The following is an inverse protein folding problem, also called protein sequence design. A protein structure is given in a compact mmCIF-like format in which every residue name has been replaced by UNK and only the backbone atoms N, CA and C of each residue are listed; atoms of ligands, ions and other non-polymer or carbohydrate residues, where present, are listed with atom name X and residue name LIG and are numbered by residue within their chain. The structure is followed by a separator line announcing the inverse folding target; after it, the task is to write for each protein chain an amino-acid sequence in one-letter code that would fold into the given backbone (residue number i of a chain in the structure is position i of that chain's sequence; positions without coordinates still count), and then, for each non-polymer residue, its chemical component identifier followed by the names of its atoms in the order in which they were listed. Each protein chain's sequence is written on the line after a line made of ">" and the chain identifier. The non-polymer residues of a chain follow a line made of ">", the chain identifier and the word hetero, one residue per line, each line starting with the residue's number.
data_IF_493516539912
#
_entry.id   IF_493516539912
#
_cell.length_a   1.000
_cell.length_b   1.000
_cell.length_c   1.000
_cell.angle_alpha   90.00
_cell.angle_beta   90.00
_cell.angle_gamma   90.00
#
_symmetry.space_group_name_H-M   'P 1'
#
loop_
_entity.id
_entity.type
_entity.pdbx_description
1 polymer ?
#
# COMPACT_ATOMS: atom_id res chain seq x y z
N UNK A 1 -59.21 40.41 30.59
CA UNK A 1 -59.34 39.22 29.52
C UNK A 1 -59.67 39.51 28.34
N UNK A 2 -59.01 39.02 27.26
CA UNK A 2 -58.29 37.49 26.90
C UNK A 2 -57.29 37.34 26.86
N UNK A 3 -56.80 36.04 27.17
CA UNK A 3 -55.81 35.28 27.07
C UNK A 3 -54.96 35.09 25.32
N UNK A 4 -54.08 35.63 24.63
CA UNK A 4 -53.89 34.05 23.45
C UNK A 4 -52.62 33.55 23.79
N UNK A 5 -52.57 32.41 24.11
CA UNK A 5 -51.73 31.38 24.25
C UNK A 5 -51.23 31.02 22.48
N UNK A 6 -50.26 31.75 22.02
CA UNK A 6 -49.84 31.55 20.28
C UNK A 6 -48.91 30.24 20.85
N UNK A 7 -49.94 28.77 20.77
CA UNK A 7 -49.00 27.66 20.46
C UNK A 7 -48.00 27.67 19.27
N UNK A 8 -46.77 27.28 19.24
CA UNK A 8 -45.86 27.30 18.51
C UNK A 8 -45.40 25.79 18.09
N UNK A 9 -46.49 25.27 16.97
CA UNK A 9 -45.90 24.03 16.59
C UNK A 9 -44.67 23.86 16.11
N UNK A 10 -44.00 23.58 16.98
CA UNK A 10 -42.38 23.21 16.70
C UNK A 10 -42.79 21.67 15.50
N UNK A 11 -42.89 22.24 14.27
CA UNK A 11 -42.96 20.70 13.23
C UNK A 11 -41.36 20.48 12.83
N UNK A 12 -40.29 19.43 14.04
CA UNK A 12 -39.65 18.82 13.90
C UNK A 12 -39.26 18.02 12.41
N UNK A 13 -38.94 18.59 11.31
CA UNK A 13 -38.46 17.63 10.48
C UNK A 13 -37.74 16.76 10.91
N UNK A 14 -38.26 15.33 10.68
CA UNK A 14 -37.15 13.88 10.59
C UNK A 14 -36.42 14.26 9.67
N UNK A 15 -35.45 14.61 9.31
CA UNK A 15 -34.46 14.17 8.15
C UNK A 15 -33.90 13.01 8.86
N UNK A 16 -34.47 12.41 8.21
CA UNK A 16 -33.46 10.70 8.08
C UNK A 16 -32.00 11.06 8.18
N UNK A 17 -31.15 11.16 9.29
CA UNK A 17 -29.78 11.05 9.44
C UNK A 17 -29.56 9.95 8.50
N UNK A 18 -28.49 10.23 6.99
CA UNK A 18 -28.47 8.94 6.36
C UNK A 18 -27.69 8.32 7.41
N UNK A 19 -28.48 6.93 7.38
CA UNK A 19 -27.84 5.93 8.02
C UNK A 19 -26.63 5.87 7.57
N UNK A 20 -25.12 5.93 8.20
CA UNK A 20 -24.10 5.35 7.56
C UNK A 20 -24.08 3.99 7.48
N UNK A 21 -24.03 4.29 6.00
CA UNK A 21 -23.91 2.70 5.36
C UNK A 21 -22.98 1.67 6.19
N UNK A 22 -23.57 1.08 6.91
CA UNK A 22 -22.74 -0.15 7.45
C UNK A 22 -21.38 -0.83 6.21
N UNK A 23 -19.98 -0.22 6.13
CA UNK A 23 -18.94 -1.20 5.54
C UNK A 23 -19.26 -2.28 5.66
N UNK A 24 -19.31 -2.88 4.64
CA UNK A 24 -19.03 -4.55 4.65
C UNK A 24 -18.18 -4.84 3.71
N UNK A 25 -17.39 -6.38 3.74
CA UNK A 25 -16.77 -7.12 2.56
C UNK A 25 -17.11 -6.98 1.26
N UNK A 26 -18.30 -6.86 0.75
CA UNK A 26 -19.16 -6.29 -0.14
C UNK A 26 -19.02 -5.12 -1.06
N UNK A 27 -18.82 -4.19 -0.08
CA UNK A 27 -18.63 -2.36 -0.24
C UNK A 27 -17.57 -2.25 -1.04
N UNK A 28 -18.28 -1.57 -2.07
CA UNK A 28 -17.00 -0.21 -2.63
C UNK A 28 -16.68 -1.41 -4.26
N UNK A 29 -15.73 -0.71 -4.65
CA UNK A 29 -14.89 -1.22 -5.90
C UNK A 29 -14.17 -2.18 -5.95
N UNK A 30 -13.87 -3.28 -6.03
CA UNK A 30 -12.97 -4.47 -6.28
C UNK A 30 -11.96 -4.03 -6.66
N UNK A 31 -10.48 -3.80 -5.70
CA UNK A 31 -9.06 -3.49 -6.63
C UNK A 31 -8.33 -4.70 -6.66
N UNK A 32 -8.46 -5.85 -5.80
CA UNK A 32 -8.12 -7.55 -5.67
C UNK A 32 -8.88 -8.36 -5.42
N UNK A 33 -9.08 -9.35 -5.82
CA UNK A 33 -9.71 -10.85 -5.23
C UNK A 33 -9.05 -11.49 -5.84
N UNK A 34 -8.76 -12.41 -4.88
CA UNK A 34 -8.16 -13.50 -4.97
C UNK A 34 -8.72 -14.92 -4.03
N UNK A 35 -9.01 -16.25 -3.90
CA UNK A 35 -9.64 -16.84 -3.46
C UNK A 35 -11.18 -16.12 -2.23
N UNK A 36 -10.61 -16.11 -1.23
CA UNK A 36 -11.38 -15.19 0.40
C UNK A 36 -10.43 -13.94 0.46
N UNK A 37 -9.87 -13.18 -0.07
CA UNK A 37 -8.97 -11.87 -0.19
C UNK A 37 -9.79 -11.21 -1.05
N UNK A 38 -9.74 -10.24 -0.21
CA UNK A 38 -10.05 -8.73 -1.15
C UNK A 38 -10.17 -7.75 -0.50
N UNK A 39 -9.50 -6.96 -1.56
CA UNK A 39 -9.00 -4.92 -1.42
C UNK A 39 -10.20 -4.72 -2.36
N UNK A 40 -10.71 -3.74 -1.30
CA UNK A 40 -11.62 -2.89 -2.43
C UNK A 40 -11.28 -1.12 -1.48
N UNK A 41 -11.87 -0.57 -2.90
CA UNK A 41 -12.24 1.46 -2.45
C UNK A 41 -13.29 1.12 -2.00
N UNK A 42 -13.95 2.61 -0.68
CA UNK A 42 -15.14 3.23 -1.33
C UNK A 42 -14.41 4.85 -1.45
N UNK A 43 -15.48 5.58 -1.68
CA UNK A 43 -15.53 7.10 -2.00
C UNK A 43 -14.21 7.88 -3.02
N UNK A 44 -14.47 7.18 -4.09
CA UNK A 44 -13.65 7.33 -5.03
C UNK A 44 -12.17 7.53 -4.95
N UNK A 45 -11.58 6.14 -4.07
CA UNK A 45 -10.41 5.89 -3.72
C UNK A 45 -9.66 6.81 -2.66
N UNK A 46 -10.56 7.47 -1.69
CA UNK A 46 -10.29 8.17 -0.83
C UNK A 46 -9.99 6.83 0.65
N UNK A 47 -10.67 5.51 0.70
CA UNK A 47 -10.62 4.87 1.16
C UNK A 47 -10.40 3.60 0.79
N UNK A 48 -9.49 2.73 1.81
CA UNK A 48 -8.71 1.41 1.24
C UNK A 48 -9.02 0.09 2.18
N UNK A 49 -9.71 -0.70 2.09
CA UNK A 49 -10.66 -1.54 2.81
C UNK A 49 -9.61 -3.88 2.38
N UNK A 50 -9.34 -4.26 3.35
CA UNK A 50 -9.06 -5.43 3.14
C UNK A 50 -10.44 -6.16 4.56
N UNK A 51 -10.07 -7.80 3.14
CA UNK A 51 -10.85 -8.75 3.85
C UNK A 51 -10.31 -10.00 3.39
N UNK A 52 -10.36 -10.60 4.41
CA UNK A 52 -10.20 -12.09 4.02
C UNK A 52 -10.99 -13.15 4.82
N UNK A 53 -10.58 -14.58 4.29
CA UNK A 53 -11.22 -15.65 5.39
C UNK A 53 -11.29 -15.31 6.85
N UNK A 54 -10.42 -15.45 7.17
CA UNK A 54 -10.17 -15.03 8.73
C UNK A 54 -10.26 -13.13 9.12
N UNK A 55 -10.24 -12.29 8.16
CA UNK A 55 -10.71 -11.05 8.01
C UNK A 55 -12.09 -10.58 7.69
N UNK A 56 -13.39 -11.57 8.72
CA UNK A 56 -14.20 -11.42 8.03
C UNK A 56 -15.07 -9.49 8.29
N UNK A 57 -14.57 -9.24 8.59
CA UNK A 57 -15.16 -7.54 8.86
C UNK A 57 -14.25 -6.48 7.89
N UNK A 58 -14.78 -5.77 7.46
CA UNK A 58 -13.50 -4.82 6.84
C UNK A 58 -13.04 -4.02 7.21
N UNK A 59 -11.24 -3.61 6.90
CA UNK A 59 -10.35 -2.92 7.90
C UNK A 59 -9.69 -1.87 6.85
N UNK A 60 -10.08 -0.72 6.97
CA UNK A 60 -9.25 0.32 6.53
C UNK A 60 -7.76 0.52 6.98
N UNK A 61 -6.77 0.16 5.65
CA UNK A 61 -5.51 -0.02 6.07
C UNK A 61 -4.89 1.39 4.99
N UNK A 62 -5.66 2.14 4.38
CA UNK A 62 -4.63 3.26 3.92
C UNK A 62 -5.86 4.14 3.37
N UNK A 63 -5.42 5.39 3.52
CA UNK A 63 -6.53 6.84 3.24
C UNK A 63 -5.83 7.16 1.91
N UNK A 64 -6.59 7.35 0.94
CA UNK A 64 -6.53 8.79 -0.29
C UNK A 64 -6.73 9.68 0.08
N UNK A 65 -5.69 10.98 -0.87
CA UNK A 65 -6.21 11.84 -0.88
C UNK A 65 -7.51 12.44 -1.70
N UNK A 66 -8.19 13.05 -1.46
CA UNK A 66 -9.61 13.59 -1.90
C UNK A 66 -9.28 14.85 -3.00
N UNK A 67 -9.52 14.31 -4.05
CA UNK A 67 -8.68 15.16 -5.60
C UNK A 67 -7.72 14.46 -5.71
N UNK A 68 -6.86 13.71 -5.53
CA UNK A 68 -5.65 12.91 -6.21
C UNK A 68 -5.59 11.53 -6.95
N UNK A 69 -5.29 11.44 -7.84
CA UNK A 69 -4.89 10.13 -8.68
C UNK A 69 -4.10 9.42 -7.69
N UNK A 70 -4.63 8.74 -6.26
CA UNK A 70 -4.31 7.90 -5.82
C UNK A 70 -4.44 6.48 -5.98
N UNK A 71 -3.61 5.45 -6.51
CA UNK A 71 -3.89 4.01 -6.46
C UNK A 71 -3.15 3.24 -5.78
N UNK A 72 -3.35 2.40 -5.46
CA UNK A 72 -3.07 0.68 -5.13
C UNK A 72 -2.83 -0.45 -5.62
N UNK A 73 -1.84 -0.88 -5.91
CA UNK A 73 -1.70 -2.08 -6.76
C UNK A 73 -0.32 -2.92 -6.35
N UNK A 74 0.13 -4.20 -7.04
CA UNK A 74 0.90 -5.06 -7.06
C UNK A 74 0.95 -5.82 -5.77
N UNK A 75 -0.49 -6.42 -5.93
CA UNK A 75 -0.98 -7.44 -4.72
C UNK A 75 -0.46 -8.90 -5.00
N UNK A 76 0.49 -9.39 -3.85
CA UNK A 76 1.16 -10.79 -3.88
C UNK A 76 1.22 -11.14 -2.01
N UNK A 77 0.59 -12.11 -2.10
CA UNK A 77 0.81 -12.66 -1.20
C UNK A 77 1.97 -13.27 -0.59
N UNK A 78 1.86 -12.90 0.92
CA UNK A 78 3.26 -13.67 1.58
C UNK A 78 3.37 -13.90 2.91
N UNK A 79 3.13 -14.95 3.04
CA UNK A 79 2.44 -15.85 4.41
C UNK A 79 1.05 -14.81 5.09
N UNK A 80 1.04 -14.43 5.62
CA UNK A 80 -0.44 -13.49 5.65
C UNK A 80 -0.53 -12.15 5.57
N UNK A 81 0.72 -11.33 5.18
CA UNK A 81 0.80 -10.09 4.64
C UNK A 81 -0.02 -10.55 3.04
N UNK A 82 -0.83 -9.26 2.68
CA UNK A 82 -0.45 -8.90 1.29
C UNK A 82 0.32 -7.76 1.01
N UNK A 83 0.93 -7.78 0.31
CA UNK A 83 1.96 -6.54 -0.03
C UNK A 83 0.98 -5.77 -1.06
N UNK A 84 1.47 -4.22 -0.90
CA UNK A 84 0.89 -3.55 -2.17
C UNK A 84 2.08 -2.54 -2.24
N UNK A 85 1.99 -1.62 -3.63
CA UNK A 85 2.30 -0.63 -3.88
C UNK A 85 1.21 0.49 -3.76
N UNK A 86 1.56 1.66 -3.04
CA UNK A 86 0.71 2.37 -3.34
C UNK A 86 1.72 4.04 -3.37
N UNK A 87 0.68 4.35 -4.71
CA UNK A 87 0.83 5.75 -5.68
C UNK A 87 -0.31 6.75 -5.26
N UNK A 88 0.68 8.12 -5.05
CA UNK A 88 -0.20 9.43 -4.51
C UNK A 88 0.26 10.59 -4.64
N UNK A 89 -0.65 11.47 -4.76
CA UNK A 89 -0.15 12.78 -5.45
C UNK A 89 -0.14 13.77 -4.25
N UNK A 90 0.59 14.62 -4.09
CA UNK A 90 0.76 15.70 -2.96
C UNK A 90 0.98 16.79 -3.84
N UNK A 91 0.31 17.95 -4.25
CA UNK A 91 0.52 18.95 -4.62
C UNK A 91 0.98 18.90 -6.23
N UNK A 92 2.38 19.73 -6.42
CA UNK A 92 3.05 19.55 -7.45
C UNK A 92 4.00 17.86 -7.46
N UNK A 93 4.36 17.06 -6.55
CA UNK A 93 4.76 16.01 -6.05
C UNK A 93 3.85 14.70 -6.19
N UNK A 94 4.58 13.36 -7.13
CA UNK A 94 4.21 12.54 -7.33
C UNK A 94 5.20 11.21 -6.00
N UNK A 95 4.33 10.63 -5.15
CA UNK A 95 4.76 9.83 -4.27
C UNK A 95 4.68 8.89 -4.03
N UNK A 96 5.29 7.35 -3.77
CA UNK A 96 5.12 6.09 -3.47
C UNK A 96 5.30 5.33 -2.33
N UNK A 97 4.48 4.30 -2.00
CA UNK A 97 5.31 3.75 -0.92
C UNK A 97 4.70 2.24 -1.10
N UNK A 98 5.82 1.30 -0.48
CA UNK A 98 5.38 0.37 -0.81
C UNK A 98 4.89 -0.25 0.76
N UNK A 99 4.26 -1.22 1.03
CA UNK A 99 4.17 -1.97 2.02
C UNK A 99 2.80 -3.35 2.34
N UNK A 100 2.70 -3.50 2.81
CA UNK A 100 1.77 -4.69 3.18
C UNK A 100 0.29 -4.41 4.11
N UNK A 101 -0.45 -5.49 4.02
CA UNK A 101 -1.69 -5.53 5.11
C UNK A 101 -1.26 -7.26 5.34
N UNK A 102 -1.76 -7.11 6.77
CA UNK A 102 -2.19 -8.55 7.48
C UNK A 102 -3.61 -8.59 7.37
N UNK A 103 -3.66 -10.02 6.84
CA UNK A 103 -4.93 -10.56 6.32
C UNK A 103 -5.48 -11.18 7.42
N UNK A 104 -4.77 -11.34 8.74
CA UNK A 104 -5.19 -11.87 9.96
C UNK A 104 -6.11 -10.93 10.73
N UNK A 105 -5.11 -9.72 10.76
CA UNK A 105 -5.51 -8.68 11.60
C UNK A 105 -6.09 -7.25 11.36
N UNK A 106 -5.80 -6.74 9.63
CA UNK A 106 -6.58 -5.83 8.70
C UNK A 106 -4.88 -4.70 9.40
N UNK A 107 -4.14 -4.90 10.14
CA UNK A 107 -3.14 -4.10 10.35
C UNK A 107 -2.25 -3.83 9.18
N UNK A 108 -1.53 -2.56 8.85
CA UNK A 108 -0.69 -2.04 7.55
C UNK A 108 0.54 -1.26 7.99
N UNK A 109 1.03 -1.98 7.48
CA UNK A 109 2.40 -1.05 7.41
C UNK A 109 3.04 -0.68 5.59
N UNK A 110 3.68 0.57 5.81
CA UNK A 110 4.02 1.52 4.94
C UNK A 110 5.49 1.86 4.69
N UNK A 111 6.41 1.85 4.25
CA UNK A 111 7.57 2.58 3.65
C UNK A 111 7.32 4.01 2.83
N UNK A 112 8.11 5.05 3.14
CA UNK A 112 7.98 5.87 1.98
C UNK A 112 9.42 5.71 1.26
N UNK A 113 8.94 5.79 0.25
CA UNK A 113 10.42 5.05 -0.78
C UNK A 113 10.75 6.52 -1.63
N UNK A 114 10.28 7.84 -1.49
CA UNK A 114 10.24 8.98 -1.73
C UNK A 114 11.83 9.80 -2.47
N UNK A 115 11.85 10.44 -3.11
CA UNK A 115 12.95 10.80 -3.39
C UNK A 115 13.59 12.00 -3.34
N UNK A 116 13.38 12.27 -1.55
CA UNK A 116 14.09 13.13 -0.73
C UNK A 116 15.35 12.56 -0.38
N UNK A 117 15.83 10.76 -0.87
CA UNK A 117 16.70 10.25 -0.54
C UNK A 117 17.23 9.74 -1.94
N UNK A 118 18.98 9.01 -1.73
CA UNK A 118 19.40 8.84 -3.03
C UNK A 118 18.63 7.50 -4.12
N UNK A 119 17.23 7.42 -3.60
CA UNK A 119 16.81 6.54 -4.39
C UNK A 119 15.96 7.09 -5.22
N UNK A 120 16.05 6.78 -7.23
CA UNK A 120 15.96 7.99 -7.89
C UNK A 120 14.31 7.39 -7.75
N UNK A 121 13.12 8.23 -8.77
CA UNK A 121 11.70 8.06 -8.99
C UNK A 121 11.60 7.04 -9.83
N UNK A 122 10.62 6.58 -10.16
CA UNK A 122 10.09 5.29 -10.82
C UNK A 122 8.85 5.21 -11.38
N UNK A 123 8.66 5.08 -12.51
CA UNK A 123 7.10 5.02 -13.59
C UNK A 123 6.46 3.99 -13.67
N UNK A 124 7.34 2.57 -13.48
CA UNK A 124 7.25 1.46 -14.28
C UNK A 124 8.06 -0.02 -13.44
N UNK A 125 7.81 -0.95 -13.88
CA UNK A 125 8.34 -2.37 -13.49
C UNK A 125 8.39 -2.69 -12.20
N UNK A 126 7.70 -2.55 -11.10
CA UNK A 126 7.71 -2.40 -9.87
C UNK A 126 7.56 -3.89 -9.48
N UNK A 127 8.12 -4.32 -8.31
CA UNK A 127 7.82 -5.45 -7.50
C UNK A 127 8.40 -5.07 -5.92
N UNK A 128 6.73 -5.72 -5.16
CA UNK A 128 7.53 -5.65 -3.68
C UNK A 128 7.54 -7.19 -3.40
N UNK A 129 8.69 -7.39 -2.56
CA UNK A 129 8.75 -8.76 -1.39
C UNK A 129 8.67 -8.40 -0.19
N UNK A 130 8.26 -9.18 0.29
CA UNK A 130 7.37 -9.47 1.59
C UNK A 130 8.23 -10.06 2.49
N UNK A 131 9.26 -9.97 3.43
CA UNK A 131 9.76 -11.41 4.70
C UNK A 131 9.35 -11.22 5.67
N UNK A 132 8.98 -12.47 6.14
CA UNK A 132 8.66 -13.21 7.06
C UNK A 132 8.22 -12.05 8.68
N UNK A 133 9.21 -11.17 9.11
CA UNK A 133 9.76 -10.12 9.76
C UNK A 133 8.79 -8.99 9.65
N UNK A 134 8.44 -8.60 8.00
CA UNK A 134 7.71 -7.73 7.95
C UNK A 134 8.32 -6.64 6.76
N UNK A 135 9.51 -6.97 6.96
CA UNK A 135 11.22 -5.92 6.25
C UNK A 135 10.37 -5.83 5.03
N UNK A 136 10.21 -5.11 4.10
CA UNK A 136 10.15 -5.22 2.03
C UNK A 136 11.49 -4.78 1.34
N UNK A 137 11.81 -5.49 -0.31
CA UNK A 137 12.21 -5.14 -0.82
C UNK A 137 11.41 -4.64 -2.00
N UNK A 138 12.03 -3.66 -2.76
CA UNK A 138 11.55 -3.18 -3.84
C UNK A 138 12.31 -3.36 -4.97
N UNK A 139 12.20 -3.53 -6.26
CA UNK A 139 12.42 -3.78 -7.75
C UNK A 139 11.55 -2.32 -8.28
N UNK A 140 12.68 -0.87 -8.78
CA UNK A 140 11.78 -0.49 -9.79
C UNK A 140 12.55 -0.10 -10.41
N UNK A 141 12.04 0.97 -11.75
CA UNK A 141 12.53 1.50 -12.66
C UNK A 141 13.24 3.07 -12.96
N UNK A 142 14.46 3.59 -12.58
CA UNK A 142 14.77 4.73 -12.49
C UNK A 142 13.93 5.47 -13.88
N UNK A 143 13.32 6.93 -13.06
CA UNK A 143 12.83 7.49 -14.77
C UNK A 143 14.10 7.76 -15.30
N UNK A 144 13.89 8.05 -16.83
CA UNK A 144 14.85 8.28 -17.94
C UNK A 144 16.05 7.51 -17.50
N UNK A 145 16.37 6.42 -17.02
CA UNK A 145 17.23 5.93 -17.44
C UNK A 145 17.17 4.37 -18.00
N UNK A 146 17.87 3.53 -18.26
CA UNK A 146 17.58 1.71 -18.36
C UNK A 146 18.06 1.29 -16.88
N UNK A 147 18.06 2.11 -16.03
CA UNK A 147 18.64 1.45 -14.76
C UNK A 147 17.39 0.84 -13.83
N UNK A 148 17.64 -0.50 -13.05
CA UNK A 148 16.85 -0.81 -12.61
C UNK A 148 17.76 -0.44 -10.89
N UNK A 149 16.40 -0.45 -9.57
CA UNK A 149 16.90 0.31 -8.55
C UNK A 149 16.33 -0.88 -7.39
N UNK A 150 17.69 -1.44 -6.58
CA UNK A 150 16.70 -2.82 -5.31
C UNK A 150 16.69 -1.67 -4.13
N UNK A 151 15.69 -1.32 -3.45
CA UNK A 151 15.60 -0.60 -2.34
C UNK A 151 15.06 -1.77 -1.19
N UNK A 152 15.53 -1.61 0.14
CA UNK A 152 15.03 -2.24 1.14
C UNK A 152 14.89 -0.56 2.13
N UNK A 153 13.35 -1.66 2.54
CA UNK A 153 12.94 -0.95 4.28
C UNK A 153 12.89 -2.10 5.32
N UNK A 154 13.75 -1.68 6.54
CA UNK A 154 13.58 -2.69 7.47
C UNK A 154 12.24 -2.54 8.09
N UNK A 155 11.49 -3.60 8.62
CA UNK A 155 10.56 -3.41 9.83
C UNK A 155 10.58 -3.66 10.93
N UNK A 156 10.17 -2.59 11.70
CA UNK A 156 10.92 -2.66 13.00
C UNK A 156 9.65 -2.81 13.79
N UNK A 157 9.51 -2.63 15.40
CA UNK A 157 8.50 -2.78 16.36
C UNK A 157 7.26 -3.02 15.68
N UNK A 158 7.01 -1.79 15.30
CA UNK A 158 5.75 -1.18 14.81
C UNK A 158 5.83 -0.65 13.31
N UNK A 159 7.10 0.01 12.87
CA UNK A 159 6.97 0.88 11.56
C UNK A 159 8.11 0.51 10.70
N UNK A 160 8.41 0.90 9.45
CA UNK A 160 9.84 0.80 9.18
C UNK A 160 10.82 1.67 9.36
N UNK A 161 11.75 1.70 9.01
CA UNK A 161 13.11 2.16 9.29
C UNK A 161 13.18 2.77 7.73
N UNK A 162 13.85 4.14 7.39
CA UNK A 162 13.77 4.82 6.36
C UNK A 162 14.37 3.59 5.15
N UNK A 163 14.00 3.50 4.54
CA UNK A 163 14.10 2.96 3.36
C UNK A 163 15.55 3.37 2.32
N UNK A 164 16.53 2.64 1.87
CA UNK A 164 17.73 2.62 1.86
C UNK A 164 18.13 1.78 0.26
N UNK A 165 18.74 2.49 -0.96
CA UNK A 165 19.67 1.83 -1.67
C UNK A 165 20.01 0.28 -1.49
N UNK A 166 20.11 -0.62 -2.15
CA UNK A 166 20.70 -1.67 -2.27
C UNK A 166 21.94 -1.97 -3.26
N UNK A 167 21.49 -1.37 -4.79
CA UNK A 167 21.96 -2.00 -5.74
C UNK A 167 21.27 -1.23 -6.75
N UNK A 168 22.02 -0.43 -7.19
CA UNK A 168 21.68 0.01 -9.15
C UNK A 168 21.97 -0.92 -10.00
N UNK A 169 21.45 -1.60 -10.72
CA UNK A 169 21.53 -2.69 -11.77
C UNK A 169 21.16 -2.00 -13.63
N UNK A 170 22.50 -1.63 -13.87
CA UNK A 170 23.05 -1.24 -15.28
C UNK A 170 22.37 -1.30 -16.06
N UNK A 171 22.34 -2.22 -16.78
CA UNK A 171 21.37 -3.10 -17.94
C UNK A 171 21.33 -4.89 -17.63
N UNK A 172 20.02 -5.00 -17.81
CA UNK A 172 19.29 -6.46 -18.04
C UNK A 172 18.59 -6.00 -17.04
N UNK A 173 16.93 -5.85 -17.69
CA UNK A 173 15.64 -6.15 -16.72
C UNK A 173 16.06 -6.96 -15.31
N UNK A 174 15.50 -6.70 -14.28
CA UNK A 174 15.41 -7.54 -12.84
C UNK A 174 14.20 -8.64 -13.77
N UNK A 175 14.39 -9.68 -13.47
CA UNK A 175 12.81 -10.68 -13.51
C UNK A 175 12.57 -10.40 -12.26
N UNK A 176 11.22 -9.73 -12.93
CA UNK A 176 10.42 -8.98 -10.94
C UNK A 176 9.80 -10.25 -10.14
N UNK A 177 9.80 -11.03 -10.54
CA UNK A 177 9.03 -12.51 -10.15
C UNK A 177 10.45 -13.23 -9.43
N UNK A 178 11.55 -12.84 -10.17
CA UNK A 178 12.84 -13.75 -9.35
C UNK A 178 13.37 -12.76 -7.59
N UNK A 179 12.63 -11.78 -7.55
CA UNK A 179 13.31 -10.97 -6.33
C UNK A 179 12.69 -11.60 -5.30
N UNK A 180 13.41 -12.06 -4.47
CA UNK A 180 13.44 -12.63 -3.09
C UNK A 180 14.20 -11.66 -1.92
N UNK A 181 13.64 -11.77 -0.66
CA UNK A 181 14.48 -12.04 0.71
C UNK A 181 14.83 -13.30 1.10
N UNK A 182 16.49 -13.34 0.94
CA UNK A 182 16.96 -14.72 1.96
C UNK A 182 17.77 -14.24 2.61
N UNK A 183 17.79 -15.40 3.74
CA UNK A 183 18.63 -14.74 5.32
C UNK A 183 19.30 -13.71 4.89
N UNK A 184 19.67 -12.50 5.38
CA UNK A 184 20.47 -11.59 5.31
C UNK A 184 20.87 -10.96 4.03
N UNK A 185 19.84 -11.29 2.65
CA UNK A 185 20.37 -10.58 1.41
C UNK A 185 18.79 -10.50 0.48
N UNK A 186 18.87 -9.55 -0.47
CA UNK A 186 18.11 -9.68 -1.31
C UNK A 186 18.27 -10.21 -2.74
N UNK A 187 17.95 -10.70 -3.29
CA UNK A 187 18.20 -11.72 -4.48
C UNK A 187 17.66 -11.59 -5.35
N UNK A 188 17.94 -11.62 -6.92
CA UNK A 188 17.15 -11.36 -8.12
C UNK A 188 17.53 -12.40 -9.51
N UNK A 189 17.19 -12.30 -10.21
CA UNK A 189 17.81 -12.78 -11.40
C UNK A 189 17.63 -11.77 -12.77
N UNK A 190 18.35 -12.01 -13.62
CA UNK A 190 18.09 -10.97 -14.74
C UNK A 190 17.55 -11.57 -15.20
N UNK A 191 16.65 -11.00 -16.61
CA UNK A 191 16.13 -11.64 -18.12
C UNK A 191 16.51 -12.49 -18.67
N UNK A 192 18.36 -12.18 -18.41
CA UNK A 192 19.60 -12.91 -19.52
C UNK A 192 20.01 -14.20 -18.70
N UNK A 193 18.86 -14.74 -17.37
CA UNK A 193 19.31 -15.68 -16.35
C UNK A 193 20.40 -15.23 -15.53
N UNK A 194 21.25 -14.31 -15.36
CA UNK A 194 22.23 -13.76 -14.49
C UNK A 194 22.03 -13.57 -12.99
N UNK A 195 22.30 -14.51 -11.84
CA UNK A 195 21.83 -14.31 -11.07
C UNK A 195 22.58 -13.19 -9.97
N UNK A 196 21.77 -12.09 -8.92
CA UNK A 196 22.28 -11.06 -7.79
C UNK A 196 22.03 -11.35 -6.65
N UNK A 197 22.96 -10.64 -5.80
CA UNK A 197 22.72 -11.03 -4.56
C UNK A 197 23.46 -9.81 -4.31
N UNK A 198 22.68 -9.03 -2.80
CA UNK A 198 23.21 -7.85 -1.95
C UNK A 198 22.94 -7.83 -0.99
N UNK A 199 23.37 -7.84 0.19
CA UNK A 199 23.66 -8.37 1.65
C UNK A 199 22.67 -6.55 2.23
N UNK A 200 21.79 -7.16 3.37
CA UNK A 200 20.81 -6.25 4.38
C UNK A 200 22.12 -5.73 5.42
N UNK A 201 22.07 -5.18 5.20
CA UNK A 201 22.96 -4.33 6.33
C UNK A 201 22.13 -3.69 6.86
N UNK A 202 22.67 -4.59 8.74
CA UNK A 202 21.22 -4.43 10.02
C UNK A 202 21.50 -2.97 9.94
N UNK A 203 21.35 -1.95 9.89
CA UNK A 203 21.52 -0.90 11.05
C UNK A 203 20.85 -1.29 12.51
N UNK A 204 22.04 -0.77 13.14
CA UNK A 204 21.59 -1.45 14.75
C UNK A 204 20.81 -0.34 15.70
#
# INVERSE_FOLDING_TARGET
>A
MPRFLVLALALVLLVPSRADAKVTCNSGKTLYEHARTRVFTLYQRTEFYACSAVLRRPRLFAYGNDGSLDDVYDWKPYGHRLSFIREWVGGDNLGWTAGWVDLRTGASAEASIQPDHDIPFAETGQAVVVAPDGSVAILQHVENSTAQVIAYAQFGKRKFHEAHLLATVDAGDVDAKSLAITTGSVTWTTTSGVPGSVPIMRSG
#
